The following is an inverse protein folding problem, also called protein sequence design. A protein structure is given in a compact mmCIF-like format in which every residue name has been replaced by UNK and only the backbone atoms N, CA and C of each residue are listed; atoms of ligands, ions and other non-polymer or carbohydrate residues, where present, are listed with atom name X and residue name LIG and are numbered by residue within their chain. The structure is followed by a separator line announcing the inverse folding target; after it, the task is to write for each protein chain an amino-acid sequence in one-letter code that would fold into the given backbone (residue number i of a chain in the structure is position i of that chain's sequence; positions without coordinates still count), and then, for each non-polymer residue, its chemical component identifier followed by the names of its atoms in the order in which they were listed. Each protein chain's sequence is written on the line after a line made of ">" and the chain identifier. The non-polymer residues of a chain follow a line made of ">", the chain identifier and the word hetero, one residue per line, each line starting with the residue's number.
data_IF_884984197564
#
_entry.id   IF_884984197564
#
_cell.length_a   1.000
_cell.length_b   1.000
_cell.length_c   1.000
_cell.angle_alpha   90.00
_cell.angle_beta   90.00
_cell.angle_gamma   90.00
#
_symmetry.space_group_name_H-M   'P 1'
#
loop_
_entity.id
_entity.type
_entity.pdbx_description
1 polymer ?
#
# COMPACT_ATOMS: atom_id res chain seq x y z
N UNK A 1 0.77 6.34 32.65
CA UNK A 1 0.83 7.45 31.25
C UNK A 1 0.32 7.04 30.56
N UNK A 2 -0.56 7.61 29.54
CA UNK A 2 -1.63 6.94 28.57
C UNK A 2 -0.18 7.23 27.35
N UNK A 3 -0.31 6.29 26.10
CA UNK A 3 0.05 6.31 25.03
C UNK A 3 -0.46 6.03 23.90
N UNK A 4 -0.76 7.00 22.92
CA UNK A 4 -1.09 7.13 21.41
C UNK A 4 -0.43 6.40 20.42
N UNK A 5 -1.38 5.35 19.70
CA UNK A 5 -0.97 4.23 18.67
C UNK A 5 -1.49 4.41 17.54
N UNK A 6 -0.42 4.95 16.79
CA UNK A 6 -1.28 5.30 15.14
C UNK A 6 -0.22 4.38 14.33
N UNK A 7 -1.58 3.73 12.96
CA UNK A 7 -1.31 2.92 12.08
C UNK A 7 -2.24 3.24 10.81
N UNK A 8 -1.99 2.95 9.85
CA UNK A 8 -2.79 2.84 8.49
C UNK A 8 -3.90 2.04 8.72
N UNK A 9 -3.83 1.53 8.51
CA UNK A 9 -4.63 -0.14 9.00
C UNK A 9 -4.32 -1.11 9.54
N UNK A 10 -4.86 -2.34 9.58
CA UNK A 10 -4.35 -3.62 9.93
C UNK A 10 -6.08 -4.75 10.75
N UNK A 11 -5.61 -5.57 10.81
CA UNK A 11 -6.23 -6.29 11.51
C UNK A 11 -6.32 -6.23 13.23
N UNK A 12 -7.46 -6.03 13.68
CA UNK A 12 -7.63 -6.24 15.23
C UNK A 12 -8.15 -7.62 15.88
N UNK A 13 -7.62 -7.90 16.29
CA UNK A 13 -8.73 -9.43 17.03
C UNK A 13 -8.29 -10.08 18.95
N UNK A 14 -9.26 -10.02 19.00
CA UNK A 14 -9.25 -10.59 20.65
C UNK A 14 -9.10 -12.34 20.73
N UNK A 15 -8.06 -12.73 21.64
CA UNK A 15 -7.76 -14.03 21.70
C UNK A 15 -7.50 -13.94 23.43
N UNK A 16 -8.36 -14.88 24.19
CA UNK A 16 -8.06 -15.16 25.26
C UNK A 16 -8.04 -13.93 26.38
N UNK A 17 -8.88 -12.99 26.19
CA UNK A 17 -8.61 -11.52 27.00
C UNK A 17 -7.57 -10.48 26.10
N UNK A 18 -6.97 -11.19 25.59
CA UNK A 18 -5.49 -10.07 25.11
C UNK A 18 -6.24 -10.04 23.64
N UNK A 19 -5.72 -8.40 23.76
CA UNK A 19 -5.69 -7.39 22.39
C UNK A 19 -4.57 -8.03 21.45
N UNK A 20 -4.77 -8.59 20.26
CA UNK A 20 -3.62 -8.29 19.13
C UNK A 20 -4.18 -7.19 18.54
N UNK A 21 -3.51 -6.53 17.66
CA UNK A 21 -3.11 -5.61 16.65
C UNK A 21 -2.44 -6.16 15.64
N UNK A 22 -2.19 -6.43 14.09
CA UNK A 22 -1.73 -6.51 13.64
C UNK A 22 -1.77 -5.83 12.46
N UNK A 23 -0.81 -4.98 12.30
CA UNK A 23 -0.31 -3.78 11.44
C UNK A 23 0.98 -3.90 10.85
N UNK A 24 0.84 -3.22 9.27
CA UNK A 24 2.42 -3.60 8.87
C UNK A 24 3.49 -2.34 9.10
N UNK A 25 2.87 -1.34 9.98
CA UNK A 25 3.77 -0.05 10.38
C UNK A 25 3.02 0.36 11.70
N UNK A 26 3.22 0.82 12.57
CA UNK A 26 2.75 1.37 14.03
C UNK A 26 3.52 2.39 14.44
N UNK A 27 3.48 4.01 14.82
CA UNK A 27 4.08 4.78 16.16
C UNK A 27 3.50 4.79 17.36
N UNK A 28 3.84 4.84 18.21
CA UNK A 28 3.80 4.77 19.70
C UNK A 28 4.79 5.79 20.00
N UNK A 29 3.82 6.82 20.95
CA UNK A 29 4.48 8.46 21.52
C UNK A 29 3.47 8.54 22.52
N UNK A 30 3.95 9.08 23.38
CA UNK A 30 2.86 10.11 24.72
C UNK A 30 2.39 11.31 23.83
N UNK A 31 2.33 12.26 23.06
CA UNK A 31 2.25 13.52 22.48
C UNK A 31 1.53 12.59 20.76
N UNK A 32 0.52 13.49 21.10
CA UNK A 32 -0.46 13.37 19.55
C UNK A 32 -0.32 14.21 18.83
N UNK A 33 0.39 15.35 18.85
CA UNK A 33 0.48 16.10 17.86
C UNK A 33 1.71 16.01 17.25
N UNK A 34 2.69 15.10 17.67
CA UNK A 34 3.90 14.42 17.23
C UNK A 34 4.43 13.64 16.08
N UNK A 35 2.73 12.64 16.78
CA UNK A 35 2.44 11.17 15.95
C UNK A 35 1.96 11.84 15.00
N UNK A 36 1.30 12.56 14.38
CA UNK A 36 0.26 13.19 13.35
C UNK A 36 0.97 13.67 12.52
N UNK A 37 1.89 14.12 12.52
CA UNK A 37 2.72 14.69 11.63
C UNK A 37 3.98 13.96 10.84
N UNK A 38 4.20 12.92 11.99
CA UNK A 38 5.62 11.69 11.31
C UNK A 38 4.80 11.00 10.70
N UNK A 39 3.40 10.42 10.86
CA UNK A 39 2.89 9.43 10.02
C UNK A 39 2.15 9.95 8.98
N UNK A 40 1.92 10.99 9.07
CA UNK A 40 1.57 11.71 7.54
C UNK A 40 2.33 11.60 6.60
N UNK A 41 3.74 11.93 6.87
CA UNK A 41 4.66 12.20 5.91
C UNK A 41 5.30 11.29 5.60
N UNK A 42 5.42 10.00 6.38
CA UNK A 42 5.24 8.42 6.31
C UNK A 42 5.08 7.80 5.28
N UNK A 43 3.28 8.01 5.64
CA UNK A 43 1.74 7.06 5.05
C UNK A 43 2.30 8.04 3.59
N UNK A 44 2.57 9.54 3.26
CA UNK A 44 2.36 9.78 1.72
C UNK A 44 3.46 9.09 1.27
N UNK A 45 4.42 9.14 1.53
CA UNK A 45 5.53 8.67 0.83
C UNK A 45 5.51 7.31 0.63
N UNK A 46 5.14 6.54 1.19
CA UNK A 46 4.57 4.41 0.81
C UNK A 46 3.58 4.64 -0.14
N UNK A 47 2.65 5.84 0.16
CA UNK A 47 1.33 5.76 -0.93
C UNK A 47 2.26 6.31 -1.92
N UNK A 48 2.90 6.78 -2.45
CA UNK A 48 3.51 7.60 -3.32
C UNK A 48 4.01 6.40 -4.17
N UNK A 49 4.79 5.56 -3.32
CA UNK A 49 5.63 4.58 -4.28
C UNK A 49 4.84 3.47 -4.43
N UNK A 50 3.42 3.17 -3.66
CA UNK A 50 2.78 2.21 -4.37
C UNK A 50 1.86 2.66 -5.53
N UNK A 51 1.62 3.83 -5.79
CA UNK A 51 1.01 4.17 -6.66
C UNK A 51 2.16 4.16 -7.85
N UNK A 52 3.36 4.43 -7.92
CA UNK A 52 4.30 4.23 -9.09
C UNK A 52 4.34 2.89 -9.62
N UNK A 53 4.56 2.18 -8.62
CA UNK A 53 4.20 0.27 -8.75
C UNK A 53 3.40 0.49 -9.67
N UNK A 54 2.17 0.85 -9.10
CA UNK A 54 0.77 0.48 -9.83
C UNK A 54 0.77 0.84 -11.14
N UNK A 55 0.81 1.92 -11.30
CA UNK A 55 1.47 2.73 -12.59
C UNK A 55 2.16 1.86 -13.08
N UNK A 56 3.22 1.41 -12.96
CA UNK A 56 4.55 0.90 -14.05
C UNK A 56 3.70 -0.01 -14.62
N UNK A 57 3.37 -1.10 -13.53
CA UNK A 57 2.63 -1.88 -13.17
C UNK A 57 0.79 -2.00 -14.83
N UNK A 58 0.57 -1.10 -14.87
CA UNK A 58 -0.55 -0.62 -15.81
C UNK A 58 -0.16 -0.26 -17.03
N UNK A 59 0.81 0.02 -16.85
CA UNK A 59 1.65 0.20 -18.53
C UNK A 59 2.40 -0.98 -19.03
N UNK A 60 2.83 -1.99 -18.19
CA UNK A 60 3.75 -3.16 -18.58
C UNK A 60 2.47 -4.00 -19.35
N UNK A 61 1.27 -3.89 -18.75
CA UNK A 61 0.02 -4.97 -18.96
C UNK A 61 -0.88 -3.81 -20.30
N UNK A 62 -0.79 -2.48 -20.80
CA UNK A 62 -1.00 -2.48 -21.92
C UNK A 62 -0.56 -2.59 -23.32
N UNK A 63 0.90 -2.73 -22.47
CA UNK A 63 2.10 -2.55 -23.67
C UNK A 63 2.31 -4.38 -23.81
N UNK A 64 1.81 -4.75 -22.74
CA UNK A 64 1.77 -6.78 -23.49
C UNK A 64 0.69 -7.17 -24.25
N UNK A 65 -0.59 -6.77 -23.93
CA UNK A 65 -1.82 -6.37 -24.99
C UNK A 65 -1.77 -6.04 -26.26
N UNK A 66 -1.21 -4.77 -26.56
CA UNK A 66 -0.86 -4.09 -27.69
C UNK A 66 0.02 -4.93 -28.21
N UNK A 67 1.15 -5.76 -28.26
CA UNK A 67 2.05 -6.21 -28.43
C UNK A 67 1.33 -7.79 -29.10
N UNK A 68 0.37 -8.65 -27.70
CA UNK A 68 -0.37 -10.13 -27.97
C UNK A 68 -1.05 -9.65 -29.59
N UNK A 69 -1.34 -8.14 -29.00
CA UNK A 69 -3.00 -7.54 -30.27
C UNK A 69 -2.39 -7.43 -32.02
N UNK A 70 -1.03 -7.31 -32.12
CA UNK A 70 0.03 -6.94 -33.08
C UNK A 70 0.18 -8.33 -33.54
N UNK A 71 0.51 -9.41 -32.70
CA UNK A 71 0.72 -10.74 -32.88
C UNK A 71 -0.33 -11.44 -33.80
N UNK A 72 -1.19 -11.12 -33.01
CA UNK A 72 -3.10 -11.69 -33.58
C UNK A 72 -3.23 -11.15 -34.61
N UNK A 73 -3.05 -9.84 -35.05
CA UNK A 73 -2.92 -8.94 -36.64
C UNK A 73 -2.34 -9.83 -37.64
N UNK A 74 -1.11 -10.11 -37.27
CA UNK A 74 -0.30 -10.36 -38.29
C UNK A 74 -0.26 -11.71 -38.27
N UNK A 75 -1.12 -12.43 -37.79
CA UNK A 75 -0.86 -14.03 -37.81
C UNK A 75 -2.20 -14.31 -38.94
N UNK A 76 -2.66 -13.65 -39.64
CA UNK A 76 -3.91 -13.67 -40.84
C UNK A 76 -3.03 -13.27 -41.69
N UNK A 77 -2.50 -13.79 -42.63
CA UNK A 77 -1.34 -13.51 -43.57
C UNK A 77 -0.60 -14.92 -43.91
N UNK A 78 -1.35 -16.01 -44.03
CA UNK A 78 -1.16 -17.86 -44.47
C UNK A 78 -2.04 -18.03 -45.33
#
# INVERSE_FOLDING_TARGET
>A
DWYYLAFPGGILYFLNNNLYISSRRFLCDSDYQRISTGLMQQLLTEEESLREIKESLSHLEQEMFRRLWQMQRSGIHL
#
